data_IF_022925409416
#
_entry.id   IF_022925409416
#
_cell.length_a   1.000
_cell.length_b   1.000
_cell.length_c   1.000
_cell.angle_alpha   90.00
_cell.angle_beta   90.00
_cell.angle_gamma   90.00
#
_symmetry.space_group_name_H-M   'P 1'
#
loop_
_entity.id
_entity.type
_entity.pdbx_description
1 polymer ?
#
# COMPACT_ATOMS: atom_id res chain seq x y z
N UNK A 1 2.09 14.58 -7.70
CA UNK A 1 2.05 13.77 -6.34
C UNK A 1 0.94 12.62 -6.37
N UNK A 2 0.30 12.74 -7.01
CA UNK A 2 -0.76 11.34 -7.04
C UNK A 2 0.15 10.24 -7.59
N UNK A 3 1.03 10.17 -8.26
CA UNK A 3 1.66 8.52 -9.15
C UNK A 3 2.37 8.32 -7.94
N UNK A 4 3.39 8.94 -6.74
CA UNK A 4 3.89 7.63 -5.70
C UNK A 4 2.98 7.24 -4.81
N UNK A 5 1.96 8.14 -4.36
CA UNK A 5 0.71 7.46 -4.18
C UNK A 5 -0.09 6.26 -4.23
N UNK A 6 0.28 6.41 -5.42
CA UNK A 6 -0.57 5.36 -6.48
C UNK A 6 0.29 4.23 -6.49
N UNK A 7 1.24 4.14 -6.15
CA UNK A 7 2.47 3.47 -6.49
C UNK A 7 2.35 2.56 -5.16
N UNK A 8 2.77 3.55 -3.79
CA UNK A 8 2.56 2.78 -2.47
C UNK A 8 1.50 1.71 -2.66
N UNK A 9 0.04 2.58 -2.91
CA UNK A 9 -0.93 1.77 -2.80
C UNK A 9 -0.99 -0.07 -3.60
N UNK A 10 -0.28 0.21 -4.96
CA UNK A 10 0.16 -0.75 -5.34
C UNK A 10 1.14 -1.74 -4.86
N UNK A 11 2.06 -1.33 -4.18
CA UNK A 11 3.07 -2.49 -3.57
C UNK A 11 2.81 -2.69 -2.38
N UNK A 12 1.70 -1.98 -1.37
CA UNK A 12 1.76 -2.53 0.05
C UNK A 12 0.35 -1.87 0.32
N UNK A 13 -0.96 -1.91 -0.64
CA UNK A 13 -2.06 -1.87 -0.39
C UNK A 13 -2.75 -0.28 0.31
N UNK A 14 -1.56 0.38 1.08
CA UNK A 14 -2.08 1.62 1.25
C UNK A 14 -1.31 3.11 0.79
N UNK A 15 -2.13 3.97 0.33
CA UNK A 15 -1.37 5.11 0.29
C UNK A 15 -0.43 5.79 1.13
N UNK A 16 -0.44 5.46 1.95
CA UNK A 16 0.99 6.09 2.64
C UNK A 16 1.60 4.29 3.79
N UNK A 17 2.04 3.76 3.51
CA UNK A 17 2.66 2.72 4.29
C UNK A 17 2.99 2.99 5.55
N UNK A 18 3.20 1.85 6.61
CA UNK A 18 3.39 2.07 8.00
C UNK A 18 5.44 2.22 7.74
N UNK A 19 5.87 2.90 8.62
CA UNK A 19 7.01 3.08 8.54
C UNK A 19 7.66 2.91 9.99
N UNK A 20 9.07 2.87 10.11
CA UNK A 20 9.25 2.44 11.69
C UNK A 20 9.07 3.53 13.05
N UNK A 21 8.87 4.47 12.63
CA UNK A 21 8.42 5.32 13.67
C UNK A 21 7.01 5.18 13.72
N UNK A 22 6.79 5.01 13.23
CA UNK A 22 4.89 4.60 13.48
C UNK A 22 5.14 3.77 13.72
N UNK A 23 5.50 2.42 13.92
CA UNK A 23 5.97 1.14 14.61
C UNK A 23 6.36 1.39 16.18
N UNK A 24 7.27 2.04 16.12
CA UNK A 24 7.58 2.27 17.64
C UNK A 24 6.80 3.12 18.20
N UNK A 25 6.09 3.72 17.72
CA UNK A 25 4.85 5.09 18.70
C UNK A 25 3.26 4.03 18.72
N UNK A 26 3.37 3.11 17.89
CA UNK A 26 2.59 2.42 18.24
C UNK A 26 2.76 1.27 19.27
N UNK A 27 4.07 0.84 19.49
CA UNK A 27 4.71 0.13 20.60
C UNK A 27 4.63 0.49 22.15
N UNK A 28 5.21 1.45 21.96
CA UNK A 28 4.91 3.16 23.18
C UNK A 28 3.94 2.91 23.79
N UNK A 29 2.54 3.04 23.04
CA UNK A 29 0.83 2.94 22.75
C UNK A 29 0.71 1.75 23.57
N UNK A 30 1.59 0.65 23.50
CA UNK A 30 0.97 -0.91 23.64
C UNK A 30 0.08 -1.44 23.01
N UNK A 31 0.34 -0.92 21.87
CA UNK A 31 -0.52 -1.79 20.48
C UNK A 31 0.72 -2.73 19.37
N UNK A 32 0.18 -3.63 19.03
CA UNK A 32 0.92 -3.82 17.81
C UNK A 32 1.60 -3.02 17.10
N UNK A 33 2.67 -3.57 16.84
CA UNK A 33 3.79 -3.31 15.76
C UNK A 33 3.05 -2.59 14.68
N UNK A 34 2.60 -3.42 13.85
CA UNK A 34 1.83 -4.20 13.02
C UNK A 34 0.14 -4.05 12.61
N UNK A 35 -0.49 -3.15 12.55
CA UNK A 35 -2.03 -2.82 12.80
C UNK A 35 -2.49 -4.06 11.89
N UNK A 36 -3.51 -5.17 12.24
CA UNK A 36 -4.58 -5.79 11.96
C UNK A 36 -4.77 -5.16 10.26
N UNK A 37 -4.28 -4.45 9.46
CA UNK A 37 -4.80 -3.94 8.23
C UNK A 37 -4.36 -5.06 7.04
N UNK A 38 -4.32 -4.69 5.91
CA UNK A 38 -3.76 -5.28 4.86
C UNK A 38 -1.84 -5.36 4.94
N UNK A 39 -1.67 -4.59 5.80
CA UNK A 39 0.00 -5.01 6.20
C UNK A 39 -0.15 -5.99 6.72
N UNK A 40 -0.69 -6.61 7.61
CA UNK A 40 -0.81 -7.59 8.21
C UNK A 40 -0.80 -9.23 7.44
N UNK A 41 -1.56 -8.96 6.68
CA UNK A 41 -1.78 -10.03 5.32
C UNK A 41 -1.57 -9.86 3.96
N UNK A 42 -0.47 -11.26 3.84
CA UNK A 42 -0.22 -11.18 2.34
C UNK A 42 -1.36 -11.72 1.16
N UNK A 43 -2.54 -12.37 1.67
CA UNK A 43 -3.81 -12.99 1.02
C UNK A 43 -4.32 -11.27 1.08
N UNK A 44 -4.34 -10.28 2.14
CA UNK A 44 -5.20 -9.48 1.70
C UNK A 44 -4.23 -8.09 0.92
N UNK A 45 -3.37 -8.53 0.71
CA UNK A 45 -2.56 -7.89 -0.30
C UNK A 45 -2.82 -8.27 -2.02
N UNK A 46 -2.75 -9.72 -1.63
CA UNK A 46 -3.13 -10.01 -3.46
C UNK A 46 -4.72 -9.53 -3.67
N UNK A 47 -5.27 -10.29 -2.57
CA UNK A 47 -6.80 -9.77 -3.35
C UNK A 47 -6.96 -7.97 -3.50
N UNK A 48 -5.84 -7.11 -2.88
CA UNK A 48 -6.47 -5.82 -3.43
C UNK A 48 -5.23 -5.59 -4.62
N UNK A 49 -4.30 -6.46 -4.68
CA UNK A 49 -3.47 -6.19 -6.04
C UNK A 49 -4.36 -6.63 -7.43
N UNK A 50 -4.96 -7.75 -7.15
CA UNK A 50 -5.89 -8.33 -7.91
C UNK A 50 -7.50 -7.69 -8.42
N UNK A 51 -7.99 -6.84 -7.34
CA UNK A 51 -8.70 -5.58 -7.83
C UNK A 51 -7.95 -4.49 -8.55
N UNK A 52 -7.13 -4.16 -8.27
CA UNK A 52 -6.45 -2.57 -8.71
C UNK A 52 -5.86 -2.96 -10.21
N UNK A 53 -5.84 -4.41 -10.52
CA UNK A 53 -5.50 -5.23 -11.73
C UNK A 53 -6.96 -5.00 -12.97
N UNK A 54 -7.42 -5.64 -12.17
CA UNK A 54 -9.33 -5.74 -12.67
C UNK A 54 -9.97 -4.29 -13.15
N UNK A 55 -10.01 -3.69 -12.62
CA UNK A 55 -10.19 -2.10 -12.63
C UNK A 55 -9.56 -1.64 -13.51
N UNK A 56 -8.28 -1.80 -14.04
CA UNK A 56 -7.35 -1.01 -14.71
C UNK A 56 -6.61 -0.05 -13.98
N UNK A 57 -7.14 -0.05 -12.84
CA UNK A 57 -6.05 1.28 -11.99
C UNK A 57 -4.29 1.14 -12.05
N UNK A 58 -3.60 -0.48 -12.06
CA UNK A 58 -2.47 -0.88 -12.43
C UNK A 58 -1.97 -0.29 -13.40
N UNK A 59 -3.18 -0.39 -15.01
CA UNK A 59 -2.41 -0.45 -16.69
C UNK A 59 -2.45 1.80 -16.32
N UNK A 60 -3.19 2.04 -16.22
CA UNK A 60 -3.33 3.35 -15.94
C UNK A 60 -1.96 3.85 -15.14
N UNK A 61 -1.07 3.46 -14.10
CA UNK A 61 0.03 3.74 -14.09
C UNK A 61 0.98 4.02 -14.41
N UNK A 62 1.16 2.46 -15.38
CA UNK A 62 2.15 2.03 -15.82
C UNK A 62 2.34 2.97 -17.05
N UNK A 63 0.64 3.24 -17.64
CA UNK A 63 1.05 4.23 -18.94
C UNK A 63 1.28 6.28 -18.45
N UNK A 64 2.00 6.17 -17.47
CA UNK A 64 1.88 7.70 -16.81
C UNK A 64 3.56 7.40 -16.58
N UNK A 65 4.07 5.88 -16.96
CA UNK A 65 5.54 5.79 -16.68
C UNK A 65 6.41 5.70 -18.13
N UNK A 66 5.38 5.66 -19.02
CA UNK A 66 6.04 5.20 -20.74
C UNK A 66 5.73 6.72 -21.15
N UNK A 67 5.24 7.56 -20.63
CA UNK A 67 4.78 8.92 -21.80
C UNK A 67 5.84 10.38 -20.68
N UNK A 68 7.38 9.64 -19.97
CA UNK A 68 8.19 10.57 -19.83
C UNK A 68 9.65 9.92 -20.16
#
# INVERSE_FOLDING_TARGET
EHKKTSENLLETGHAVPINPANMEKRKELGLKEIPPTVHSSEKALDDVKEILKKTGFKKLIEKDEEEK
#
